data_IF_881904055623
#
_entry.id   IF_881904055623
#
_cell.length_a   1.000
_cell.length_b   1.000
_cell.length_c   1.000
_cell.angle_alpha   90.00
_cell.angle_beta   90.00
_cell.angle_gamma   90.00
#
_symmetry.space_group_name_H-M   'P 1'
#
loop_
_entity.id
_entity.type
_entity.pdbx_description
1 polymer ?
#
# COMPACT_ATOMS: atom_id res chain seq x y z
N UNK A 1 -11.69 -13.81 13.15
CA UNK A 1 -12.98 -13.43 12.36
C UNK A 1 -12.44 -11.88 11.75
N UNK A 2 -12.38 -11.38 12.16
CA UNK A 2 -12.20 -9.88 11.82
C UNK A 2 -11.24 -10.27 10.45
N UNK A 3 -10.09 -10.67 10.97
CA UNK A 3 -9.06 -10.77 9.71
C UNK A 3 -9.36 -11.12 8.42
N UNK A 4 -10.43 -12.30 8.40
CA UNK A 4 -10.76 -12.87 7.19
C UNK A 4 -12.42 -11.66 6.86
N UNK A 5 -12.48 -11.22 7.36
CA UNK A 5 -13.84 -10.43 7.25
C UNK A 5 -13.02 -9.06 6.39
N UNK A 6 -12.03 -8.43 6.95
CA UNK A 6 -11.28 -7.62 6.40
C UNK A 6 -10.46 -7.84 4.92
N UNK A 7 -10.13 -9.37 4.93
CA UNK A 7 -9.65 -9.82 3.29
C UNK A 7 -10.28 -10.32 2.36
N UNK A 8 -12.03 -10.54 2.76
CA UNK A 8 -13.20 -10.38 1.95
C UNK A 8 -13.20 -8.98 1.39
N UNK A 9 -13.66 -8.20 2.36
CA UNK A 9 -13.80 -6.61 2.07
C UNK A 9 -12.53 -6.17 1.10
N UNK A 10 -11.25 -6.65 1.29
CA UNK A 10 -10.47 -5.91 0.22
C UNK A 10 -10.36 -6.99 -0.85
N UNK A 11 -10.75 -8.10 -0.98
CA UNK A 11 -10.68 -8.44 -2.22
C UNK A 11 -11.94 -8.68 -2.56
N UNK A 12 -12.81 -7.89 -2.73
CA UNK A 12 -14.03 -7.54 -3.07
C UNK A 12 -13.85 -5.86 -4.04
N UNK A 13 -12.89 -5.02 -3.36
CA UNK A 13 -12.31 -3.88 -3.71
C UNK A 13 -10.93 -4.59 -5.09
N UNK A 14 -10.61 -5.24 -5.22
CA UNK A 14 -9.44 -5.81 -5.81
C UNK A 14 -9.76 -6.25 -7.10
N UNK A 15 -10.82 -7.37 -6.77
CA UNK A 15 -11.50 -7.75 -8.20
C UNK A 15 -12.58 -6.80 -8.67
N UNK A 16 -13.43 -5.36 -8.20
CA UNK A 16 -13.09 -4.48 -8.98
C UNK A 16 -12.85 -3.82 -9.99
N UNK A 17 -11.47 -3.36 -9.57
CA UNK A 17 -10.27 -2.91 -9.80
C UNK A 17 -9.31 -3.77 -10.77
N UNK A 18 -9.30 -4.85 -10.66
CA UNK A 18 -8.66 -5.82 -12.09
C UNK A 18 -9.80 -5.90 -12.81
N UNK A 19 -11.03 -5.89 -12.82
CA UNK A 19 -12.00 -6.23 -13.76
C UNK A 19 -12.21 -4.93 -14.88
N UNK A 20 -11.91 -3.61 -13.80
CA UNK A 20 -11.47 -2.36 -14.77
C UNK A 20 -10.22 -2.66 -15.38
N UNK A 21 -9.25 -2.98 -14.92
CA UNK A 21 -7.90 -3.19 -15.84
C UNK A 21 -8.41 -4.36 -17.19
N UNK A 22 -8.62 -5.42 -16.75
CA UNK A 22 -9.35 -5.67 -17.69
C UNK A 22 -9.88 -5.66 -19.07
N UNK A 23 -10.78 -4.66 -18.55
CA UNK A 23 -12.01 -3.39 -19.43
C UNK A 23 -10.88 -3.02 -20.48
N UNK A 24 -9.56 -2.35 -19.74
CA UNK A 24 -8.91 -1.71 -20.72
C UNK A 24 -8.28 -2.84 -21.98
N UNK A 25 -7.58 -3.47 -21.27
CA UNK A 25 -7.05 -4.83 -21.91
C UNK A 25 -7.61 -5.60 -23.13
N UNK A 26 -8.92 -5.72 -22.89
CA UNK A 26 -9.74 -6.02 -23.81
C UNK A 26 -10.24 -4.95 -24.70
N UNK A 27 -10.37 -4.16 -24.80
CA UNK A 27 -10.07 -2.78 -25.63
C UNK A 27 -9.05 -2.31 -26.18
N UNK A 28 -8.09 -2.52 -25.84
CA UNK A 28 -6.54 -2.36 -26.74
C UNK A 28 -6.55 -4.18 -27.56
N UNK A 29 -6.56 -5.47 -27.10
CA UNK A 29 -6.99 -6.26 -27.70
C UNK A 29 -8.02 -5.87 -29.29
N UNK A 30 -8.58 -5.53 -29.40
CA UNK A 30 -9.53 -5.20 -30.60
C UNK A 30 -8.37 -4.90 -31.84
N UNK A 31 -8.77 -5.65 -32.98
CA UNK A 31 -8.01 -4.75 -34.18
C UNK A 31 -9.35 -3.22 -34.54
N UNK A 32 -8.86 -2.48 -34.11
CA UNK A 32 -9.68 -1.43 -34.88
C UNK A 32 -9.91 -0.93 -36.26
N UNK A 33 -8.84 -1.57 -36.97
CA UNK A 33 -8.93 -1.47 -38.84
C UNK A 33 -9.94 -2.39 -39.08
N UNK A 34 -10.40 -3.57 -38.50
CA UNK A 34 -11.29 -4.33 -38.97
C UNK A 34 -12.19 -3.98 -38.26
N UNK A 35 -13.48 -3.36 -39.16
CA UNK A 35 -14.91 -3.08 -39.25
C UNK A 35 -15.71 -3.86 -38.29
N UNK A 36 -15.31 -5.61 -38.38
CA UNK A 36 -16.33 -6.74 -38.14
C UNK A 36 -15.94 -6.71 -36.43
N UNK A 37 -14.45 -6.32 -36.52
CA UNK A 37 -13.80 -6.80 -35.13
C UNK A 37 -14.54 -5.78 -34.21
N UNK A 38 -14.08 -4.54 -34.70
CA UNK A 38 -14.62 -3.64 -33.90
C UNK A 38 -16.34 -3.07 -33.21
N UNK A 39 -17.42 -3.74 -34.29
CA UNK A 39 -18.59 -4.03 -34.15
C UNK A 39 -18.70 -4.97 -33.04
N UNK A 40 -17.94 -6.37 -33.38
CA UNK A 40 -18.04 -7.06 -31.78
C UNK A 40 -17.49 -6.87 -30.60
N UNK A 41 -16.87 -6.68 -30.77
CA UNK A 41 -15.94 -5.73 -29.36
C UNK A 41 -16.56 -4.41 -28.75
N UNK A 42 -17.53 -3.39 -29.61
CA UNK A 42 -18.40 -2.47 -29.11
C UNK A 42 -19.66 -3.05 -28.11
N UNK A 43 -20.40 -4.29 -29.13
CA UNK A 43 -21.22 -5.16 -28.38
C UNK A 43 -20.58 -5.81 -27.24
N UNK A 44 -19.55 -6.36 -27.19
CA UNK A 44 -19.09 -7.15 -26.16
C UNK A 44 -19.07 -5.82 -24.96
N UNK A 45 -18.19 -4.80 -25.21
CA UNK A 45 -17.99 -3.84 -24.38
C UNK A 45 -19.28 -3.43 -23.43
N UNK A 46 -20.47 -3.08 -24.70
CA UNK A 46 -21.88 -2.79 -23.63
C UNK A 46 -22.09 -3.35 -22.82
N UNK A 47 -22.18 -4.90 -23.32
CA UNK A 47 -22.51 -5.67 -22.24
C UNK A 47 -21.96 -6.01 -20.99
N UNK A 48 -20.48 -5.95 -21.09
CA UNK A 48 -19.50 -5.82 -20.17
C UNK A 48 -19.94 -4.52 -18.76
N UNK A 49 -19.87 -3.50 -19.91
CA UNK A 49 -19.97 -2.12 -18.55
C UNK A 49 -21.53 -2.45 -18.26
N UNK A 50 -22.37 -3.01 -18.59
CA UNK A 50 -23.45 -2.85 -17.63
C UNK A 50 -23.31 -4.23 -16.74
N UNK A 51 -23.08 -4.90 -16.79
CA UNK A 51 -22.73 -6.08 -15.69
C UNK A 51 -21.34 -5.40 -15.08
N UNK A 52 -20.64 -4.92 -15.05
CA UNK A 52 -19.48 -4.32 -14.47
C UNK A 52 -20.47 -3.38 -13.06
N UNK A 53 -20.94 -2.53 -13.87
CA UNK A 53 -21.90 -1.52 -13.21
C UNK A 53 -22.84 -2.31 -11.97
N UNK A 54 -23.48 -3.15 -12.67
CA UNK A 54 -24.90 -4.28 -11.68
C UNK A 54 -23.51 -4.75 -10.26
N UNK A 55 -22.51 -5.23 -11.13
CA UNK A 55 -21.38 -5.54 -9.89
C UNK A 55 -20.88 -4.86 -9.00
N UNK A 56 -20.94 -3.50 -9.33
CA UNK A 56 -20.31 -2.33 -8.43
C UNK A 56 -20.78 -1.99 -7.46
N UNK A 57 -22.50 -1.77 -7.52
CA UNK A 57 -23.64 -1.86 -6.78
C UNK A 57 -23.76 -3.01 -6.16
N UNK A 58 -23.59 -4.48 -6.34
CA UNK A 58 -24.01 -5.17 -5.53
C UNK A 58 -22.81 -5.43 -4.50
N UNK A 59 -21.55 -5.32 -5.04
CA UNK A 59 -20.45 -5.30 -4.28
C UNK A 59 -20.61 -4.43 -3.18
N UNK A 60 -20.79 -3.20 -3.54
CA UNK A 60 -20.68 -1.83 -2.18
C UNK A 60 -22.30 -2.37 -1.19
N UNK A 61 -23.43 -2.91 -2.06
CA UNK A 61 -24.14 -3.08 -1.18
C UNK A 61 -23.70 -4.63 0.12
N UNK A 62 -23.01 -5.66 -0.71
CA UNK A 62 -22.82 -6.55 0.12
C UNK A 62 -21.92 -6.17 1.39
N UNK A 63 -20.81 -5.52 0.88
CA UNK A 63 -19.41 -4.62 2.02
C UNK A 63 -20.17 -3.80 2.77
N UNK A 64 -21.28 -3.06 2.87
CA UNK A 64 -21.97 -2.31 3.92
C UNK A 64 -22.59 -3.28 4.53
N UNK A 65 -23.15 -4.44 3.85
CA UNK A 65 -24.28 -5.08 4.89
C UNK A 65 -23.08 -5.62 5.72
N UNK A 66 -22.07 -6.59 5.06
CA UNK A 66 -21.05 -7.11 6.32
C UNK A 66 -20.49 -6.04 7.22
N UNK A 67 -20.10 -5.01 6.94
CA UNK A 67 -19.55 -4.25 7.87
C UNK A 67 -20.62 -3.71 8.74
N UNK A 68 -21.86 -3.18 8.61
CA UNK A 68 -22.91 -2.77 9.74
C UNK A 68 -23.18 -4.25 10.71
N UNK A 69 -22.92 -5.41 10.20
CA UNK A 69 -23.47 -6.65 10.84
C UNK A 69 -22.18 -7.10 11.80
N UNK A 70 -20.87 -6.56 11.11
CA UNK A 70 -19.53 -6.81 12.16
C UNK A 70 -18.61 -6.20 12.64
N UNK A 71 -19.01 -4.84 12.66
CA UNK A 71 -18.85 -3.24 13.09
C UNK A 71 -17.26 -3.00 12.80
N UNK A 72 -16.66 -3.77 11.38
CA UNK A 72 -15.31 -3.55 11.11
C UNK A 72 -15.38 -2.67 10.04
N UNK A 73 -14.53 -1.83 9.86
CA UNK A 73 -14.15 -0.82 8.98
C UNK A 73 -13.11 -0.63 8.27
N UNK A 74 -13.35 -0.97 7.24
CA UNK A 74 -11.88 -0.91 5.97
C UNK A 74 -11.01 0.01 6.65
N UNK A 75 -11.54 1.90 6.78
CA UNK A 75 -10.65 2.43 7.24
C UNK A 75 -10.16 2.73 8.66
N UNK A 76 -10.49 2.10 9.32
CA UNK A 76 -10.16 1.75 10.86
C UNK A 76 -8.35 1.49 10.89
N UNK A 77 -7.18 2.74 11.16
CA UNK A 77 -5.74 2.28 10.81
C UNK A 77 -6.09 1.17 11.95
N UNK A 78 -4.98 -0.44 11.58
CA UNK A 78 -4.61 -1.42 12.47
C UNK A 78 -3.79 -0.39 13.31
N UNK A 79 -3.80 -0.63 14.65
CA UNK A 79 -3.45 0.55 15.85
C UNK A 79 -1.89 0.35 15.30
N UNK A 80 -0.83 0.47 15.29
CA UNK A 80 0.66 0.74 15.31
C UNK A 80 0.50 0.20 16.09
N UNK A 81 1.23 -0.81 16.75
CA UNK A 81 1.96 -1.43 17.79
C UNK A 81 2.75 -0.34 18.33
N UNK A 82 2.73 0.08 19.07
CA UNK A 82 3.80 1.52 19.53
C UNK A 82 5.72 0.89 19.58
N UNK A 83 6.51 0.90 18.66
CA UNK A 83 7.13 0.52 19.10
C UNK A 83 8.05 0.88 20.10
N UNK A 84 8.69 -0.79 20.52
CA UNK A 84 9.47 -0.75 22.17
C UNK A 84 10.44 0.70 21.97
N UNK A 85 10.25 1.57 23.21
CA UNK A 85 11.82 2.37 23.46
C UNK A 85 13.01 1.84 23.06
N UNK A 86 13.86 2.17 21.84
CA UNK A 86 15.37 1.11 22.40
C UNK A 86 15.65 0.95 23.84
N UNK A 87 16.07 -0.10 23.71
CA UNK A 87 17.00 -0.16 25.29
C UNK A 87 18.35 0.30 25.50
N UNK A 88 18.50 1.43 26.68
CA UNK A 88 19.52 1.48 26.58
C UNK A 88 20.76 0.56 26.68
N UNK A 89 22.32 0.91 26.41
CA UNK A 89 23.08 -0.06 26.30
C UNK A 89 23.95 0.15 27.61
N UNK A 90 24.34 -0.76 28.51
CA UNK A 90 25.23 -0.04 29.67
C UNK A 90 26.28 -0.36 28.84
N UNK A 91 27.00 0.45 29.86
CA UNK A 91 28.52 0.83 29.43
C UNK A 91 29.47 -0.36 30.14
N UNK A 92 30.39 -0.27 28.90
CA UNK A 92 31.26 -1.49 29.66
C UNK A 92 32.99 -0.52 29.36
N UNK A 93 33.90 -0.49 30.09
CA UNK A 93 35.12 0.17 30.00
C UNK A 93 36.09 -0.62 30.10
N UNK A 94 37.30 -0.68 29.56
CA UNK A 94 38.29 -1.13 29.11
C UNK A 94 39.25 -0.35 28.37
N UNK A 95 40.16 0.41 28.74
CA UNK A 95 41.78 0.30 29.41
C UNK A 95 42.74 0.10 27.98
N UNK A 96 43.13 1.04 27.82
CA UNK A 96 44.01 1.15 27.06
C UNK A 96 45.22 2.39 26.97
N UNK A 97 46.05 2.19 27.68
CA UNK A 97 47.84 2.94 27.71
C UNK A 97 47.80 4.17 27.85
N UNK A 98 48.90 4.99 28.34
CA UNK A 98 49.37 6.14 28.80
C UNK A 98 50.14 6.78 27.64
N UNK A 99 50.49 7.62 27.91
CA UNK A 99 51.37 8.30 26.83
C UNK A 99 52.81 8.47 27.73
N UNK A 100 53.98 8.23 27.25
CA UNK A 100 55.05 8.64 27.69
C UNK A 100 55.49 10.01 26.24
N UNK A 101 55.97 11.25 27.12
CA UNK A 101 56.94 11.78 27.03
C UNK A 101 56.30 12.75 25.14
N UNK A 102 56.89 14.08 25.64
CA UNK A 102 57.17 15.26 26.06
C UNK A 102 57.30 16.94 25.13
N UNK A 103 58.00 17.82 25.71
CA UNK A 103 57.92 18.95 24.72
C UNK A 103 56.82 19.62 24.59
N UNK A 104 56.30 20.56 24.80
CA UNK A 104 56.93 21.86 25.28
C UNK A 104 56.26 23.13 24.24
N UNK A 105 56.17 24.47 24.75
CA UNK A 105 54.91 25.25 24.31
C UNK A 105 55.74 26.41 23.70
N UNK A 106 54.98 27.05 22.79
CA UNK A 106 55.52 28.47 22.46
C UNK A 106 54.05 29.45 21.81
N UNK A 107 53.38 29.99 22.96
CA UNK A 107 52.86 31.44 22.26
C UNK A 107 52.37 31.96 21.67
N UNK A 108 50.92 32.47 21.49
CA UNK A 108 50.87 33.85 21.75
C UNK A 108 50.76 34.53 20.56
N UNK A 109 49.21 35.31 20.77
CA UNK A 109 49.55 36.87 19.81
C UNK A 109 49.01 36.96 18.50
N UNK A 110 47.85 37.25 18.09
CA UNK A 110 47.23 38.51 17.46
C UNK A 110 46.91 38.54 15.99
N UNK A 111 46.18 39.44 15.14
CA UNK A 111 45.84 40.10 14.61
C UNK A 111 46.10 39.26 13.36
N UNK A 112 45.31 39.86 12.54
CA UNK A 112 44.20 40.58 11.78
C UNK A 112 42.98 39.95 11.08
#
# INVERSE_FOLDING_TARGET
>A
MTNRIRSILEQLEQVREDLLALSDDIWQSIDHNDSQALDEGVAFKKEYNAKMAAFDQLAGELSALVQQFTAVKLDDPVTAIPARPPRGQPGRARGGRAHSQAQQPLTDARRC
#
